data_IF_192910353597
#
_entry.id   IF_192910353597
#
_cell.length_a   1.000
_cell.length_b   1.000
_cell.length_c   1.000
_cell.angle_alpha   90.00
_cell.angle_beta   90.00
_cell.angle_gamma   90.00
#
_symmetry.space_group_name_H-M   'P 1'
#
loop_
_entity.id
_entity.type
_entity.pdbx_description
1 polymer ?
#
# COMPACT_ATOMS: atom_id res chain seq x y z
N UNK A 1 -8.75 8.95 -1.77
CA UNK A 1 -8.49 8.53 -3.33
C UNK A 1 -7.48 9.64 -4.17
N UNK A 2 -8.68 10.48 -4.61
CA UNK A 2 -8.54 11.42 -5.40
C UNK A 2 -7.13 12.81 -5.63
N UNK A 3 -6.64 12.66 -3.84
CA UNK A 3 -5.16 13.63 -3.54
C UNK A 3 -4.25 12.71 -3.71
N UNK A 4 -4.04 11.19 -3.83
CA UNK A 4 -3.46 10.65 -3.97
C UNK A 4 -2.89 10.42 -5.71
N UNK A 5 -4.44 10.07 -5.92
CA UNK A 5 -4.09 10.41 -7.70
C UNK A 5 -3.58 11.66 -8.29
N UNK A 6 -4.24 12.40 -7.35
CA UNK A 6 -3.21 13.61 -8.25
C UNK A 6 -2.58 13.84 -8.05
N UNK A 7 -1.55 13.56 -6.61
CA UNK A 7 0.39 13.12 -6.20
C UNK A 7 0.68 12.71 -7.25
N UNK A 8 0.29 11.45 -7.80
CA UNK A 8 0.82 10.52 -8.64
C UNK A 8 1.22 10.90 -9.86
N UNK A 9 0.00 11.63 -10.64
CA UNK A 9 -0.46 12.08 -12.11
C UNK A 9 0.66 13.20 -11.77
N UNK A 10 1.23 14.37 -10.97
CA UNK A 10 1.53 15.11 -11.41
C UNK A 10 3.71 14.87 -11.29
N UNK A 11 3.50 13.94 -10.47
CA UNK A 11 5.22 13.15 -10.33
C UNK A 11 5.29 12.54 -11.92
N UNK A 12 4.39 12.03 -12.46
CA UNK A 12 4.42 10.94 -13.31
C UNK A 12 5.04 11.76 -14.55
N UNK A 13 4.27 12.53 -14.23
CA UNK A 13 3.62 13.91 -15.72
C UNK A 13 5.28 14.48 -15.86
N UNK A 14 5.32 15.27 -13.87
CA UNK A 14 6.98 15.66 -14.18
C UNK A 14 7.70 15.13 -14.73
N UNK A 15 8.20 13.84 -14.17
CA UNK A 15 9.22 12.86 -15.13
C UNK A 15 9.35 12.40 -15.73
N UNK A 16 8.01 12.61 -16.53
CA UNK A 16 8.21 12.39 -18.14
C UNK A 16 8.33 13.53 -19.06
N UNK A 17 7.94 14.23 -18.55
CA UNK A 17 8.63 15.98 -18.69
C UNK A 17 10.13 16.03 -18.99
N UNK A 18 10.63 15.75 -17.13
CA UNK A 18 12.14 16.08 -17.32
C UNK A 18 13.08 14.98 -17.67
N UNK A 19 12.62 13.77 -18.37
CA UNK A 19 13.13 12.69 -18.75
C UNK A 19 14.59 12.77 -19.44
N UNK A 20 14.41 13.47 -20.08
CA UNK A 20 15.95 14.14 -20.96
C UNK A 20 16.48 14.77 -19.95
N UNK A 21 16.44 15.28 -19.10
CA UNK A 21 16.93 16.11 -18.17
C UNK A 21 17.60 15.19 -16.80
N UNK A 22 16.54 14.29 -16.33
CA UNK A 22 17.08 13.81 -15.17
C UNK A 22 18.07 12.41 -15.30
N UNK A 23 17.93 12.16 -16.47
CA UNK A 23 19.03 10.96 -16.53
C UNK A 23 20.80 11.60 -16.75
N UNK A 24 20.63 12.80 -17.08
CA UNK A 24 21.64 13.69 -17.23
C UNK A 24 22.30 13.98 -15.59
N UNK A 25 21.42 14.35 -14.88
CA UNK A 25 21.48 14.19 -13.85
C UNK A 25 21.82 13.32 -12.58
N UNK A 26 21.85 12.16 -12.89
CA UNK A 26 22.53 11.52 -12.45
C UNK A 26 23.81 10.52 -13.48
N UNK A 27 23.69 10.34 -14.52
CA UNK A 27 24.67 10.10 -15.53
C UNK A 27 24.87 10.92 -16.88
N UNK A 28 25.48 11.40 -17.29
CA UNK A 28 25.90 11.89 -18.11
C UNK A 28 26.24 10.78 -19.36
N UNK A 29 26.21 9.34 -19.80
CA UNK A 29 26.34 8.34 -19.86
C UNK A 29 24.51 8.28 -21.22
N UNK A 30 24.46 8.87 -22.00
CA UNK A 30 23.76 8.63 -23.16
C UNK A 30 23.11 7.41 -23.07
N UNK A 31 23.45 6.14 -23.22
CA UNK A 31 23.00 4.71 -22.90
C UNK A 31 22.02 4.58 -21.60
N UNK A 32 22.42 5.52 -20.76
CA UNK A 32 21.57 5.40 -19.22
C UNK A 32 20.71 6.11 -19.39
N UNK A 33 20.38 7.64 -20.17
CA UNK A 33 19.17 8.47 -20.20
C UNK A 33 18.45 7.51 -21.36
N UNK A 34 18.86 6.90 -22.45
CA UNK A 34 17.76 5.63 -23.11
C UNK A 34 17.35 4.97 -22.37
N UNK A 35 18.13 4.10 -21.37
CA UNK A 35 17.49 3.47 -20.65
C UNK A 35 16.20 3.81 -19.55
N UNK A 36 16.49 4.73 -19.11
CA UNK A 36 15.37 5.68 -18.16
C UNK A 36 13.97 5.81 -19.23
N UNK A 37 14.63 6.44 -20.37
CA UNK A 37 13.47 6.79 -21.60
C UNK A 37 12.64 5.45 -21.60
N UNK A 38 13.11 4.38 -22.00
CA UNK A 38 12.34 3.09 -22.07
C UNK A 38 11.73 3.00 -21.01
N UNK A 39 12.37 2.62 -19.97
CA UNK A 39 11.43 2.45 -18.29
C UNK A 39 10.06 3.71 -18.44
N UNK A 40 10.20 4.62 -18.33
CA UNK A 40 9.08 5.71 -18.17
C UNK A 40 7.54 5.42 -18.41
N UNK A 41 7.57 4.35 -19.39
CA UNK A 41 6.26 3.68 -19.43
C UNK A 41 5.73 3.03 -18.63
N UNK A 42 6.73 2.08 -17.85
CA UNK A 42 6.67 1.03 -16.68
C UNK A 42 6.59 1.82 -15.70
N UNK A 43 7.54 3.01 -15.48
CA UNK A 43 7.06 3.76 -14.07
C UNK A 43 5.66 4.94 -13.92
N UNK A 44 5.15 4.77 -14.92
CA UNK A 44 3.62 5.48 -15.03
C UNK A 44 2.70 4.15 -14.79
N UNK A 45 2.99 3.04 -15.59
CA UNK A 45 1.62 1.97 -15.05
C UNK A 45 2.00 1.37 -13.10
N UNK A 46 3.50 1.92 -12.73
CA UNK A 46 3.23 1.42 -11.46
C UNK A 46 2.97 2.33 -10.47
N UNK A 47 3.24 3.43 -10.89
CA UNK A 47 2.34 4.70 -9.99
C UNK A 47 0.85 4.55 -9.83
N UNK A 48 0.53 3.90 -11.06
CA UNK A 48 -1.23 2.82 -10.89
C UNK A 48 -1.28 2.26 -9.75
N UNK A 49 0.11 1.38 -10.17
CA UNK A 49 -0.28 0.12 -9.06
C UNK A 49 -0.21 0.65 -7.42
N UNK A 50 0.71 1.40 -6.94
CA UNK A 50 1.23 1.73 -5.92
C UNK A 50 -0.03 2.39 -5.31
N UNK A 51 -0.42 3.39 -6.04
CA UNK A 51 -2.49 3.77 -5.92
C UNK A 51 -3.19 2.58 -5.17
N UNK A 52 -2.98 1.46 -6.11
CA UNK A 52 -4.33 0.15 -5.53
C UNK A 52 -3.79 -0.15 -4.53
N UNK A 53 -2.15 -0.24 -4.41
CA UNK A 53 -1.26 -1.25 -3.03
C UNK A 53 -1.71 -0.24 -2.15
N UNK A 54 -1.59 0.93 -2.15
CA UNK A 54 -2.07 2.03 -0.91
C UNK A 54 -3.10 1.63 0.21
N UNK A 55 -4.46 1.75 -1.11
CA UNK A 55 -5.69 1.47 -0.83
C UNK A 55 -5.86 0.18 0.17
N UNK A 56 -5.43 -0.91 -0.68
CA UNK A 56 -5.27 -1.97 -0.14
C UNK A 56 -4.62 -2.23 1.09
N UNK A 57 -3.88 -1.99 1.41
CA UNK A 57 -2.98 -1.68 2.58
C UNK A 57 -3.53 -1.21 3.38
N UNK A 58 -4.25 0.02 3.47
CA UNK A 58 -5.05 0.70 4.25
C UNK A 58 -6.13 -0.35 4.68
N UNK A 59 -7.24 -0.53 3.85
CA UNK A 59 -7.97 -1.61 4.50
C UNK A 59 -7.95 -2.94 5.02
N UNK A 60 -6.82 -3.01 4.63
CA UNK A 60 -6.03 -4.40 5.24
C UNK A 60 -5.40 -4.20 6.86
N UNK A 61 -4.86 -3.00 7.20
CA UNK A 61 -4.55 -2.50 8.15
C UNK A 61 -5.87 -1.62 9.35
N UNK A 62 -7.43 -1.40 8.71
CA UNK A 62 -7.93 -1.43 8.96
C UNK A 62 -8.90 -1.95 9.67
N UNK A 63 -8.95 -3.90 8.72
CA UNK A 63 -9.63 -4.75 9.33
C UNK A 63 -8.63 -5.57 10.27
N UNK A 64 -7.54 -5.41 10.61
CA UNK A 64 -6.37 -6.15 11.56
C UNK A 64 -5.84 -7.28 11.01
N UNK A 65 -5.84 -7.46 9.84
CA UNK A 65 -5.42 -8.56 8.99
C UNK A 65 -3.67 -8.74 8.72
N UNK A 66 -2.84 -7.92 9.21
CA UNK A 66 -1.72 -7.34 8.71
C UNK A 66 -0.83 -8.70 8.67
N UNK A 67 -1.28 -10.13 9.58
CA UNK A 67 -0.87 -11.15 9.67
C UNK A 67 -0.93 -11.88 8.53
N UNK A 68 -1.70 -12.27 8.12
CA UNK A 68 -2.28 -12.81 6.79
C UNK A 68 -1.71 -11.88 5.54
N UNK A 69 -1.51 -10.66 5.60
CA UNK A 69 -0.98 -9.81 4.78
C UNK A 69 0.76 -10.03 4.54
N UNK A 70 1.14 -10.32 5.77
CA UNK A 70 2.95 -10.88 6.05
C UNK A 70 3.00 -12.14 5.44
N UNK A 71 2.65 -12.93 5.94
CA UNK A 71 2.68 -14.57 4.87
C UNK A 71 2.52 -14.45 4.02
N UNK A 72 1.16 -13.77 2.95
CA UNK A 72 1.43 -13.28 1.32
C UNK A 72 2.57 -12.91 1.00
N UNK A 73 3.03 -11.22 1.63
CA UNK A 73 4.07 -10.78 1.18
C UNK A 73 5.36 -11.66 1.04
N UNK A 74 5.25 -12.64 2.15
CA UNK A 74 6.66 -12.93 2.45
C UNK A 74 6.83 -14.74 1.11
N UNK A 75 5.92 -15.09 0.87
CA UNK A 75 5.50 -15.98 -0.36
C UNK A 75 5.49 -15.39 -1.83
N UNK A 76 4.80 -13.90 -2.46
CA UNK A 76 4.73 -13.54 -3.59
C UNK A 76 6.33 -12.77 -3.03
N UNK A 77 7.48 -12.32 -2.42
CA UNK A 77 8.62 -11.97 -3.07
C UNK A 77 9.31 -13.06 -2.86
N UNK A 78 9.44 -14.21 -1.49
CA UNK A 78 10.63 -15.37 -2.12
C UNK A 78 10.11 -16.20 -3.11
N UNK A 79 9.09 -16.17 -3.27
CA UNK A 79 8.17 -17.44 -4.35
C UNK A 79 8.40 -16.74 -5.63
N UNK A 80 7.97 -15.47 -5.72
CA UNK A 80 8.19 -15.11 -7.29
C UNK A 80 8.86 -13.88 -7.33
N UNK A 81 9.00 -12.72 -6.54
CA UNK A 81 9.70 -11.73 -6.68
C UNK A 81 11.14 -11.83 -6.97
N UNK A 82 11.92 -12.44 -6.18
CA UNK A 82 12.92 -13.10 -6.22
C UNK A 82 13.42 -13.93 -7.17
N UNK A 83 12.60 -15.36 -7.68
CA UNK A 83 13.37 -15.88 -9.40
C UNK A 83 13.02 -15.09 -10.18
N UNK A 84 11.83 -14.00 -10.20
CA UNK A 84 11.61 -13.60 -11.49
C UNK A 84 12.40 -12.02 -11.27
N UNK A 85 13.05 -11.48 -10.36
CA UNK A 85 14.10 -10.80 -10.23
C UNK A 85 15.41 -11.15 -11.05
N UNK A 86 16.35 -12.19 -10.88
CA UNK A 86 16.86 -13.33 -11.04
C UNK A 86 17.16 -13.42 -12.41
N UNK A 87 16.06 -13.87 -12.67
CA UNK A 87 15.39 -14.56 -14.43
C UNK A 87 15.82 -13.25 -15.27
N UNK A 88 15.32 -12.14 -14.91
CA UNK A 88 15.29 -10.97 -15.55
C UNK A 88 16.54 -9.77 -15.47
N UNK A 89 17.19 -9.97 -14.45
CA UNK A 89 18.65 -9.46 -14.02
C UNK A 89 19.74 -10.03 -14.89
N UNK A 90 19.43 -11.32 -14.74
CA UNK A 90 21.00 -12.24 -14.82
C UNK A 90 20.37 -13.13 -16.76
N UNK A 91 19.71 -13.14 -16.95
CA UNK A 91 19.33 -13.94 -18.17
C UNK A 91 18.64 -13.37 -19.11
N UNK A 92 18.11 -12.34 -19.07
CA UNK A 92 17.67 -11.04 -20.36
C UNK A 92 18.93 -9.40 -20.39
N UNK A 93 20.00 -10.69 -19.05
CA UNK A 93 20.83 -9.33 -18.91
C UNK A 93 20.29 -7.56 -18.81
N UNK A 94 19.26 -7.59 -18.28
CA UNK A 94 18.71 -6.04 -17.95
C UNK A 94 19.11 -5.80 -16.76
N UNK A 95 20.01 -6.32 -16.25
CA UNK A 95 20.77 -5.83 -15.14
C UNK A 95 19.90 -5.36 -13.94
N UNK A 96 19.73 -3.75 -13.56
CA UNK A 96 19.71 -3.35 -12.73
C UNK A 96 17.81 -3.13 -13.21
N UNK A 97 17.20 -2.66 -14.01
CA UNK A 97 15.80 -3.01 -14.42
C UNK A 97 15.28 -4.31 -14.07
N UNK A 98 16.18 -5.53 -14.68
CA UNK A 98 15.26 -6.10 -14.62
C UNK A 98 15.21 -6.54 -13.50
N UNK A 99 16.36 -6.51 -12.04
CA UNK A 99 15.56 -6.61 -10.49
C UNK A 99 14.90 -5.50 -10.18
N UNK A 100 14.54 -4.35 -10.67
CA UNK A 100 13.76 -3.13 -10.43
C UNK A 100 12.23 -3.69 -10.98
N UNK A 101 12.08 -4.41 -12.54
CA UNK A 101 10.77 -4.66 -12.40
C UNK A 101 10.68 -6.26 -11.55
N UNK A 102 11.52 -6.98 -11.60
CA UNK A 102 11.60 -8.32 -10.65
C UNK A 102 10.30 -7.79 -9.01
N UNK A 103 11.29 -7.10 -8.45
CA UNK A 103 10.66 -6.28 -7.09
C UNK A 103 9.14 -5.91 -7.69
N UNK A 104 8.65 -5.39 -8.44
CA UNK A 104 7.74 -4.33 -8.52
C UNK A 104 6.07 -5.43 -9.12
N UNK A 105 6.86 -6.39 -9.85
CA UNK A 105 6.07 -7.67 -9.92
C UNK A 105 5.83 -8.56 -9.00
N UNK A 106 6.01 -8.94 -7.76
CA UNK A 106 6.64 -9.19 -6.60
C UNK A 106 5.51 -8.50 -5.54
N UNK A 107 5.62 -6.92 -5.79
CA UNK A 107 4.49 -6.13 -4.82
C UNK A 107 3.43 -6.09 -5.71
N UNK A 108 3.19 -6.20 -6.81
CA UNK A 108 1.90 -6.29 -7.27
C UNK A 108 1.64 -7.75 -7.01
N UNK A 109 1.42 -9.06 -7.36
CA UNK A 109 1.51 -10.07 -7.12
C UNK A 109 0.92 -10.02 -5.65
N UNK A 110 1.49 -9.78 -4.71
CA UNK A 110 1.10 -9.42 -3.15
C UNK A 110 -0.28 -8.87 -3.19
N UNK A 111 0.09 -7.40 -4.13
CA UNK A 111 -1.60 -6.94 -3.72
C UNK A 111 -2.72 -7.18 -4.52
N UNK A 112 -2.93 -7.93 -5.54
CA UNK A 112 -3.79 -9.24 -6.32
C UNK A 112 -4.48 -10.12 -5.25
N UNK A 113 -3.24 -10.85 -4.66
CA UNK A 113 -3.37 -11.92 -3.47
C UNK A 113 -4.28 -11.41 -2.37
N UNK A 114 -4.15 -10.08 -1.99
CA UNK A 114 -4.79 -9.86 -1.13
C UNK A 114 -5.95 -9.22 -1.16
N UNK A 115 -6.04 -8.68 -2.30
CA UNK A 115 -7.47 -8.14 -3.25
C UNK A 115 -8.16 -9.48 -3.27
N UNK A 116 -7.76 -10.11 -3.62
CA UNK A 116 -8.64 -11.79 -4.14
C UNK A 116 -9.32 -12.00 -2.59
N UNK A 117 -8.67 -12.42 -1.52
CA UNK A 117 -8.73 -12.93 -0.26
C UNK A 117 -9.61 -11.83 -0.16
N UNK A 118 -9.61 -10.33 0.14
CA UNK A 118 -10.39 -9.41 0.49
C UNK A 118 -11.57 -9.84 -0.01
N UNK A 119 -12.14 -9.58 -1.39
CA UNK A 119 -12.94 -9.61 -1.99
C UNK A 119 -13.91 -11.06 -1.87
N UNK A 120 -13.16 -11.96 -1.38
CA UNK A 120 -13.38 -14.11 -1.70
C UNK A 120 -14.04 -13.95 0.23
N UNK A 121 -13.72 -13.12 0.92
CA UNK A 121 -13.92 -12.77 2.57
C UNK A 121 -15.68 -12.81 2.29
N UNK A 122 -16.12 -13.58 3.30
CA UNK A 122 -17.09 -13.49 3.44
C UNK A 122 -17.68 -12.25 4.72
N UNK A 123 -18.38 -11.55 4.38
CA UNK A 123 -18.23 -9.91 4.93
C UNK A 123 -18.96 -10.01 6.49
N UNK A 124 -20.22 -11.01 5.62
CA UNK A 124 -21.29 -11.25 6.59
C UNK A 124 -20.64 -12.28 8.04
N UNK A 125 -19.80 -12.88 8.17
CA UNK A 125 -19.07 -14.09 8.77
C UNK A 125 -18.33 -13.02 9.38
N UNK A 126 -17.38 -12.14 9.48
CA UNK A 126 -16.64 -10.59 10.08
C UNK A 126 -17.44 -10.20 10.94
N UNK A 127 -18.48 -9.76 10.16
CA UNK A 127 -19.48 -8.79 10.83
C UNK A 127 -20.08 -9.52 12.06
N UNK A 128 -20.71 -11.02 11.81
CA UNK A 128 -21.32 -11.44 13.16
C UNK A 128 -19.93 -11.85 14.09
N UNK A 129 -18.53 -11.98 13.75
CA UNK A 129 -17.82 -12.19 15.07
C UNK A 129 -17.27 -11.17 15.87
N UNK A 130 -17.55 -9.67 14.70
CA UNK A 130 -16.76 -8.21 15.86
C UNK A 130 -18.57 -7.56 16.10
N UNK A 131 -19.66 -7.79 15.74
CA UNK A 131 -20.65 -7.59 16.61
C UNK A 131 -20.66 -7.87 18.16
N UNK A 132 -20.47 -8.74 18.58
CA UNK A 132 -19.98 -9.17 20.04
C UNK A 132 -19.16 -8.35 20.76
N UNK A 133 -17.83 -7.84 20.14
CA UNK A 133 -17.04 -7.69 20.46
C UNK A 133 -17.11 -6.01 20.66
N UNK A 134 -17.26 -5.03 19.37
CA UNK A 134 -18.08 -3.69 19.37
C UNK A 134 -19.16 -3.62 20.15
N UNK A 135 -19.96 -4.52 20.54
CA UNK A 135 -21.28 -4.08 21.44
C UNK A 135 -20.42 -4.52 23.10
N UNK A 136 -19.46 -5.11 23.16
CA UNK A 136 -18.72 -5.06 24.93
C UNK A 136 -18.21 -3.58 24.48
N UNK A 137 -17.67 -3.00 23.56
CA UNK A 137 -16.47 -1.96 23.43
C UNK A 137 -17.57 -0.53 23.51
N UNK A 138 -18.80 -0.23 23.12
CA UNK A 138 -19.84 0.22 22.98
C UNK A 138 -20.22 0.54 24.49
N UNK A 139 -20.70 -0.66 25.26
CA UNK A 139 -20.95 -0.63 26.68
C UNK A 139 -20.01 0.06 27.32
N UNK A 140 -18.64 -0.17 27.18
CA UNK A 140 -17.77 0.18 28.10
C UNK A 140 -17.40 1.88 27.34
N UNK A 141 -17.61 2.26 26.41
CA UNK A 141 -17.28 3.37 26.34
C UNK A 141 -18.06 4.62 26.50
N UNK A 142 -19.56 3.74 27.12
CA UNK A 142 -21.26 4.47 27.28
C UNK A 142 -20.88 4.70 28.71
N UNK A 143 -20.42 3.80 29.38
CA UNK A 143 -20.06 3.76 30.98
C UNK A 143 -18.98 4.57 31.34
N UNK A 144 -17.74 4.79 30.55
CA UNK A 144 -16.98 5.96 30.80
C UNK A 144 -17.07 7.17 30.61
N UNK A 145 -18.45 7.46 29.43
CA UNK A 145 -18.66 9.01 29.31
C UNK A 145 -19.76 9.29 29.98
N UNK A 146 -20.20 8.16 30.94
CA UNK A 146 -21.67 8.23 32.07
C UNK A 146 -20.76 8.64 32.97
N UNK A 147 -19.33 8.33 33.82
CA UNK A 147 -18.66 8.08 34.86
C UNK A 147 -18.03 10.53 34.84
N UNK A 148 -17.54 10.52 33.25
CA UNK A 148 -16.99 11.56 33.08
C UNK A 148 -17.87 12.48 33.07
N UNK A 149 -19.54 12.38 32.78
CA UNK A 149 -20.37 13.21 33.03
C UNK A 149 -20.79 13.31 34.17
N UNK A 150 -20.87 12.71 35.08
CA UNK A 150 -21.59 12.43 36.90
C UNK A 150 -19.90 13.46 37.41
N UNK A 151 -18.80 13.09 37.02
CA UNK A 151 -17.79 14.01 37.75
C UNK A 151 -17.72 15.36 37.34
N UNK A 152 -18.22 15.96 35.94
CA UNK A 152 -18.25 17.11 35.93
C UNK A 152 -19.46 17.78 36.55
N UNK A 153 -20.92 17.43 36.46
CA UNK A 153 -21.51 17.82 37.54
C UNK A 153 -21.19 18.06 39.17
N UNK A 154 -20.34 16.88 39.93
CA UNK A 154 -20.08 17.31 40.86
C UNK A 154 -18.83 18.39 40.83
N UNK A 155 -17.96 18.72 40.25
CA UNK A 155 -17.28 19.72 39.98
C UNK A 155 -18.14 20.86 39.66
N UNK A 156 -19.22 20.89 38.88
CA UNK A 156 -19.68 22.59 38.98
C UNK A 156 -20.47 22.28 40.49
N UNK A 157 -20.89 21.60 41.17
CA UNK A 157 -21.66 21.43 42.43
C UNK A 157 -21.21 22.15 43.38
N UNK A 158 -19.77 21.42 43.45
CA UNK A 158 -18.88 22.37 44.48
C UNK A 158 -18.46 23.45 44.01
N UNK A 159 -18.63 24.06 42.56
CA UNK A 159 -17.78 25.39 42.60
C UNK A 159 -19.06 26.50 42.43
N UNK A 160 -20.84 26.29 42.63
CA UNK A 160 -21.39 26.69 43.13
C UNK A 160 -21.59 26.91 44.70
#
# INVERSE_FOLDING_TARGET
MFLAVAETSIVSTTLFFTRRIFGYTFSNEKEVVDYVTKMAPLVCLNAIFDSLQGVLSGVARGCGWQHIGAYINLSAFYLCGIPVAAILGFWFQLRGEGLWIGIQLGSFMQTVLLSLVTISTDWEKQVYIYIPYLLVQTGRNNEKRKKKANSQIQEEEHRA
#
